data_IF_691455799447
#
_entry.id   IF_691455799447
#
_cell.length_a   1.000
_cell.length_b   1.000
_cell.length_c   1.000
_cell.angle_alpha   90.00
_cell.angle_beta   90.00
_cell.angle_gamma   90.00
#
_symmetry.space_group_name_H-M   'P 1'
#
loop_
_entity.id
_entity.type
_entity.pdbx_description
1 polymer ?
#
# COMPACT_ATOMS: atom_id res chain seq x y z
N UNK A 1 -3.26 5.21 0.52
CA UNK A 1 -3.88 6.80 1.31
C UNK A 1 -4.65 6.25 1.91
N UNK A 2 -6.79 5.83 1.42
CA UNK A 2 -7.40 5.58 2.30
C UNK A 2 -7.16 4.79 3.59
N UNK A 3 -6.22 4.15 3.98
CA UNK A 3 -5.92 3.21 4.97
C UNK A 3 -4.70 3.33 5.92
N UNK A 4 -4.65 4.84 5.31
CA UNK A 4 -3.78 5.80 6.76
C UNK A 4 -2.15 5.15 6.89
N UNK A 5 -1.53 4.67 5.64
CA UNK A 5 -0.26 4.56 5.62
C UNK A 5 0.47 5.65 5.42
N UNK A 6 2.20 5.68 5.00
CA UNK A 6 2.46 6.77 4.96
C UNK A 6 2.56 7.18 3.40
N UNK A 7 2.95 8.46 3.00
CA UNK A 7 3.33 8.77 2.18
C UNK A 7 4.65 8.18 1.33
N UNK A 8 4.85 7.75 0.35
CA UNK A 8 5.99 7.37 -0.18
C UNK A 8 6.45 8.31 -1.44
N UNK A 9 7.96 8.72 -1.58
CA UNK A 9 8.69 9.17 -2.42
C UNK A 9 8.57 8.30 -3.72
N UNK A 10 8.45 8.77 -5.06
CA UNK A 10 8.37 7.48 -6.15
C UNK A 10 9.31 6.68 -6.51
N UNK A 11 10.53 7.60 -5.93
CA UNK A 11 11.93 6.32 -6.60
C UNK A 11 12.23 5.89 -5.20
N UNK A 12 11.54 6.06 -4.16
CA UNK A 12 11.80 4.73 -3.12
C UNK A 12 11.59 3.39 -3.59
N UNK A 13 12.04 2.54 -3.25
CA UNK A 13 12.13 0.87 -4.26
C UNK A 13 11.54 0.05 -2.84
N UNK A 14 10.38 0.49 -2.02
CA UNK A 14 9.55 -0.20 -1.41
C UNK A 14 8.85 -1.28 -1.08
N UNK A 15 8.13 -1.98 -0.41
CA UNK A 15 6.65 -1.95 -0.26
C UNK A 15 5.93 -2.09 0.92
N UNK A 16 5.01 -1.54 0.86
CA UNK A 16 4.22 -1.22 2.17
C UNK A 16 3.51 -2.42 2.53
N UNK A 17 3.42 -2.84 4.26
CA UNK A 17 2.44 -3.56 4.29
C UNK A 17 1.70 -3.01 5.73
N UNK A 18 0.67 -2.91 5.34
CA UNK A 18 -0.82 -1.85 6.33
C UNK A 18 -1.50 -2.47 6.64
N UNK A 19 -1.93 -2.55 7.62
CA UNK A 19 -3.00 -3.55 8.42
C UNK A 19 -3.97 -2.71 8.92
N UNK A 20 -5.21 -3.26 8.31
CA UNK A 20 -6.46 -2.57 7.86
C UNK A 20 -7.29 -2.54 9.30
N UNK A 21 -7.74 -1.74 10.34
CA UNK A 21 -8.44 -1.81 11.62
C UNK A 21 -7.78 -3.08 12.38
N UNK A 22 -6.55 -3.30 12.87
CA UNK A 22 -6.19 -4.33 13.49
C UNK A 22 -6.61 -3.95 14.87
N UNK A 23 -6.82 -4.84 15.92
CA UNK A 23 -7.36 -5.03 16.83
C UNK A 23 -6.48 -4.63 18.37
N UNK A 24 -4.71 -4.95 17.94
CA UNK A 24 -3.96 -4.23 18.40
C UNK A 24 -3.07 -2.91 17.79
N UNK A 25 -3.27 -1.96 18.90
CA UNK A 25 -1.88 -0.68 18.34
C UNK A 25 -0.95 -0.80 18.09
N UNK A 26 -0.21 -2.15 18.37
CA UNK A 26 1.45 -2.65 17.87
C UNK A 26 1.15 -2.77 16.83
N UNK A 27 0.02 -3.26 16.02
CA UNK A 27 0.09 -3.36 14.54
C UNK A 27 0.58 -2.18 13.63
N UNK A 28 1.53 -1.72 13.38
CA UNK A 28 1.95 -0.83 12.30
C UNK A 28 2.08 -0.58 11.24
N UNK A 29 1.81 0.18 10.42
CA UNK A 29 2.68 -0.16 8.82
C UNK A 29 4.00 -0.54 8.88
N UNK A 30 4.05 -1.54 8.21
CA UNK A 30 5.60 -1.00 7.74
C UNK A 30 6.23 -1.48 6.52
N UNK A 31 7.29 -0.43 6.48
CA UNK A 31 7.74 -0.26 5.04
C UNK A 31 8.92 -1.50 4.92
N UNK A 32 9.44 -1.96 3.85
CA UNK A 32 10.01 -3.33 3.56
C UNK A 32 10.64 -3.25 2.26
N UNK A 33 11.99 -3.60 1.81
CA UNK A 33 12.63 -3.29 0.27
C UNK A 33 11.50 -4.27 -0.62
N UNK A 34 11.46 -3.46 -1.83
CA UNK A 34 11.13 -4.23 -2.69
C UNK A 34 10.70 -5.77 -3.21
N UNK A 35 12.00 -6.30 -3.32
CA UNK A 35 12.56 -6.92 -3.71
C UNK A 35 12.26 -8.25 -3.00
N UNK A 36 11.33 -8.16 -1.63
CA UNK A 36 10.99 -8.89 -0.62
C UNK A 36 10.18 -9.94 -0.94
N UNK A 37 9.89 -11.09 -0.29
CA UNK A 37 9.34 -12.08 -0.85
C UNK A 37 8.30 -12.24 0.42
N UNK A 38 7.10 -11.99 0.48
CA UNK A 38 6.00 -12.08 1.56
C UNK A 38 5.34 -13.14 1.56
N UNK A 39 4.92 -13.81 2.84
CA UNK A 39 4.44 -14.86 2.46
C UNK A 39 3.18 -14.49 3.75
N UNK A 40 2.00 -14.87 3.82
CA UNK A 40 1.15 -14.76 4.78
C UNK A 40 0.39 -15.92 4.88
N UNK A 41 0.00 -16.64 6.12
CA UNK A 41 -0.59 -17.51 6.46
C UNK A 41 -1.93 -17.43 6.88
N UNK A 42 -2.79 -18.16 6.47
CA UNK A 42 -4.44 -17.92 7.46
C UNK A 42 -3.99 -18.70 8.45
N UNK A 43 -4.52 -18.32 9.78
CA UNK A 43 -4.70 -18.96 10.28
C UNK A 43 -5.47 -19.27 12.04
N UNK A 44 -7.02 -18.16 11.47
CA UNK A 44 -7.87 -17.91 11.95
C UNK A 44 -9.34 -18.61 11.36
N UNK A 45 -10.03 -19.23 11.75
CA UNK A 45 -11.67 -19.43 10.49
C UNK A 45 -12.36 -18.41 10.22
N UNK A 46 -12.27 -17.15 10.52
CA UNK A 46 -12.75 -16.27 10.06
C UNK A 46 -13.24 -16.19 8.48
N UNK A 47 -14.31 -16.04 7.99
CA UNK A 47 -14.54 -15.92 6.76
C UNK A 47 -13.44 -14.86 6.28
N UNK A 48 -12.61 -15.61 5.21
CA UNK A 48 -11.56 -14.67 4.79
C UNK A 48 -11.60 -14.31 3.21
N UNK A 49 -11.19 -13.77 2.64
CA UNK A 49 -11.57 -13.30 1.59
C UNK A 49 -10.11 -12.32 1.05
N UNK A 50 -9.33 -12.79 -0.22
CA UNK A 50 -8.48 -12.09 -1.02
C UNK A 50 -9.23 -11.24 -1.99
N UNK A 51 -8.54 -10.03 -2.32
CA UNK A 51 -8.87 -9.11 -3.11
C UNK A 51 -7.25 -8.86 -4.03
N UNK A 52 -7.55 -8.56 -5.34
CA UNK A 52 -6.50 -8.37 -6.13
C UNK A 52 -7.23 -7.19 -6.83
N UNK A 53 -6.58 -5.75 -6.34
CA UNK A 53 -6.55 -4.08 -6.60
C UNK A 53 -8.57 -4.15 -6.77
N UNK A 54 -9.50 -4.67 -5.93
CA UNK A 54 -10.48 -4.92 -5.82
C UNK A 54 -11.68 -5.25 -6.98
N UNK A 55 -11.03 -5.46 -7.70
CA UNK A 55 -11.41 -6.20 -8.87
C UNK A 55 -11.74 -7.76 -8.86
N UNK A 56 -10.86 -8.01 -8.86
CA UNK A 56 -10.70 -9.83 -8.50
C UNK A 56 -11.00 -10.27 -6.76
N UNK A 57 -11.38 -11.24 -6.61
CA UNK A 57 -11.20 -12.05 -5.48
C UNK A 57 -10.78 -13.64 -5.30
N UNK A 58 -10.12 -14.09 -3.97
CA UNK A 58 -10.55 -15.73 -4.22
C UNK A 58 -10.80 -15.67 -2.68
N UNK A 59 -11.92 -16.41 -2.53
CA UNK A 59 -11.47 -17.18 -1.25
C UNK A 59 -10.50 -17.82 -0.49
N UNK A 60 -10.09 -17.86 0.74
CA UNK A 60 -8.97 -18.31 1.58
C UNK A 60 -9.35 -19.57 2.51
N UNK A 61 -8.86 -20.21 2.54
CA UNK A 61 -9.26 -20.75 3.82
C UNK A 61 -7.40 -21.30 4.81
N UNK A 62 -7.67 -21.56 6.01
CA UNK A 62 -7.35 -21.67 7.09
C UNK A 62 -5.72 -22.78 6.57
N UNK A 63 -4.56 -22.35 6.89
CA UNK A 63 -4.03 -23.51 6.33
C UNK A 63 -3.04 -22.88 4.96
N UNK A 64 -4.43 -21.84 4.19
CA UNK A 64 -3.83 -21.43 2.80
C UNK A 64 -2.65 -20.32 3.56
N UNK A 65 -1.63 -20.45 2.53
CA UNK A 65 -0.58 -19.31 2.43
C UNK A 65 -0.24 -18.83 0.98
N UNK A 66 -0.69 -16.95 1.22
CA UNK A 66 -0.46 -16.36 0.51
C UNK A 66 0.73 -15.85 0.20
N UNK A 67 1.39 -15.40 -1.13
CA UNK A 67 2.37 -15.35 -1.41
C UNK A 67 2.77 -14.10 -2.72
N UNK A 68 3.34 -13.24 -2.22
CA UNK A 68 3.35 -11.91 -3.12
C UNK A 68 4.77 -11.87 -3.40
N UNK A 69 5.26 -11.23 -4.36
CA UNK A 69 6.48 -10.60 -4.63
C UNK A 69 6.96 -9.47 -5.70
N UNK A 70 7.86 -9.41 -6.02
CA UNK A 70 7.67 -7.98 -6.91
C UNK A 70 7.30 -8.95 -8.44
N UNK A 71 6.48 -8.17 -9.32
CA UNK A 71 6.26 -8.52 -11.30
C UNK A 71 7.31 -8.03 -11.73
N UNK A 72 8.36 -9.18 -12.33
CA UNK A 72 9.26 -8.29 -13.15
C UNK A 72 9.33 -7.27 -14.07
N UNK A 73 7.87 -7.32 -14.62
CA UNK A 73 7.51 -5.84 -15.27
C UNK A 73 7.24 -4.62 -14.58
N UNK A 74 7.54 -3.56 -14.65
CA UNK A 74 7.35 -2.16 -14.08
C UNK A 74 5.91 -1.78 -15.51
N UNK A 75 5.53 -1.09 -14.43
CA UNK A 75 4.02 -0.01 -15.23
C UNK A 75 5.20 1.69 -15.20
N UNK A 76 5.00 1.44 -16.60
CA UNK A 76 5.72 3.11 -16.97
C UNK A 76 4.47 4.22 -16.57
N UNK A 77 4.80 5.40 -15.76
CA UNK A 77 3.95 6.63 -15.77
C UNK A 77 4.26 7.24 -16.22
N UNK A 78 3.58 8.44 -17.76
CA UNK A 78 4.01 9.34 -17.94
C UNK A 78 3.85 10.54 -17.38
N UNK A 79 5.02 11.64 -16.98
CA UNK A 79 4.56 12.59 -16.41
C UNK A 79 4.86 13.73 -17.64
N UNK A 80 4.28 14.65 -17.64
CA UNK A 80 4.63 16.47 -18.26
C UNK A 80 6.50 16.72 -17.26
N UNK A 81 7.05 17.44 -18.30
CA UNK A 81 8.52 17.25 -18.24
C UNK A 81 8.84 18.14 -16.77
N UNK A 82 7.85 19.17 -16.40
CA UNK A 82 7.54 19.98 -15.16
C UNK A 82 7.05 19.53 -14.38
N UNK A 83 6.83 17.75 -14.02
CA UNK A 83 6.13 17.63 -13.00
C UNK A 83 6.77 17.64 -11.79
N UNK A 84 6.40 18.06 -10.78
CA UNK A 84 6.89 17.67 -9.44
C UNK A 84 6.03 17.43 -8.22
N UNK A 85 6.26 16.13 -7.78
CA UNK A 85 5.55 15.45 -7.30
C UNK A 85 5.05 15.92 -5.53
N UNK A 86 5.97 17.11 -5.11
CA UNK A 86 6.03 17.65 -4.03
C UNK A 86 4.87 19.04 -3.98
N UNK A 87 4.78 19.57 -5.16
CA UNK A 87 3.57 20.23 -5.81
C UNK A 87 2.25 19.48 -5.80
N UNK A 88 2.35 18.65 -6.23
CA UNK A 88 1.03 17.25 -6.55
C UNK A 88 0.24 16.87 -5.01
N UNK A 89 1.73 16.85 -3.98
CA UNK A 89 1.03 16.88 -2.55
C UNK A 89 0.33 17.61 -2.36
N UNK A 90 0.95 18.97 -2.12
CA UNK A 90 0.24 20.17 -2.27
C UNK A 90 -1.26 20.76 -2.81
N UNK A 91 -1.33 20.26 -4.03
CA UNK A 91 -2.81 20.47 -4.64
C UNK A 91 -3.80 19.52 -4.46
N UNK A 92 -3.19 18.45 -4.55
CA UNK A 92 -4.23 17.11 -4.27
C UNK A 92 -4.10 16.85 -2.95
N UNK A 93 -3.67 16.68 -1.91
CA UNK A 93 -4.05 16.47 -0.32
C UNK A 93 -3.38 17.67 0.31
N UNK A 94 -3.60 18.64 -0.25
CA UNK A 94 -3.26 20.03 0.77
C UNK A 94 -2.41 19.57 1.94
N UNK A 95 -1.40 18.84 1.87
CA UNK A 95 -0.17 18.88 2.26
C UNK A 95 0.64 19.84 2.63
N UNK A 96 1.01 20.47 4.16
CA UNK A 96 1.28 21.20 4.62
C UNK A 96 0.93 23.01 3.82
N UNK A 97 -0.60 22.79 3.43
CA UNK A 97 -1.54 23.90 3.61
C UNK A 97 -2.02 24.47 5.23
N UNK A 98 -1.61 25.82 5.18
CA UNK A 98 -2.39 26.27 6.31
C UNK A 98 -3.72 26.68 6.21
N UNK A 99 -4.21 26.78 7.07
CA UNK A 99 -6.08 27.00 7.29
C UNK A 99 -6.40 28.02 6.62
N UNK A 100 -5.32 28.64 5.98
CA UNK A 100 -5.70 30.73 5.45
C UNK A 100 -5.62 29.96 4.10
N UNK A 101 -5.17 29.25 3.62
CA UNK A 101 -4.44 28.57 2.33
C UNK A 101 -5.77 28.13 1.48
N UNK A 102 -7.19 28.22 2.00
CA UNK A 102 -8.05 27.45 1.45
C UNK A 102 -9.12 28.36 0.67
#
# INVERSE_FOLDING_TARGET
LSVGGPMIYPSVACTLLIPVAPHSLANRPIVIPENSLIEITVTDMRDATLYFDMQDNSEVLVGDIIKASPYPHRVKILHPSRHNYFDTLCKKLHWNYLPTDR
#
